data_IF_799199166106
#
_entry.id   IF_799199166106
#
_cell.length_a   1.000
_cell.length_b   1.000
_cell.length_c   1.000
_cell.angle_alpha   90.00
_cell.angle_beta   90.00
_cell.angle_gamma   90.00
#
_symmetry.space_group_name_H-M   'P 1'
#
loop_
_entity.id
_entity.type
_entity.pdbx_description
1 polymer ?
#
# COMPACT_ATOMS: atom_id res chain seq x y z
N UNK A 1 -4.14 15.79 -20.18
CA UNK A 1 -4.50 14.76 -20.73
C UNK A 1 -4.57 13.46 -19.72
N UNK A 2 -5.79 12.91 -19.17
CA UNK A 2 -5.01 11.37 -17.55
C UNK A 2 -4.97 10.26 -18.49
N UNK A 3 -4.22 8.93 -17.97
CA UNK A 3 -4.52 8.08 -18.57
C UNK A 3 -4.69 7.28 -17.27
N UNK A 4 -5.08 6.04 -17.57
CA UNK A 4 -4.79 4.48 -16.75
C UNK A 4 -4.49 3.70 -17.56
N UNK A 5 -3.74 2.70 -16.86
CA UNK A 5 -3.05 1.53 -17.18
C UNK A 5 -2.76 0.49 -16.06
N UNK A 6 -3.61 -0.78 -16.41
CA UNK A 6 -3.21 -1.87 -15.21
C UNK A 6 -1.33 -2.05 -15.66
N UNK A 7 -1.47 -2.50 -14.23
CA UNK A 7 0.09 -2.76 -14.36
C UNK A 7 0.21 -4.33 -13.09
N UNK A 8 1.06 -4.93 -13.49
CA UNK A 8 1.17 -6.30 -12.24
C UNK A 8 2.40 -6.00 -12.43
N UNK A 9 2.94 -6.50 -10.77
CA UNK A 9 4.10 -6.71 -10.43
C UNK A 9 4.24 -8.06 -9.47
N UNK A 10 5.08 -8.80 -9.72
CA UNK A 10 5.79 -10.19 -9.59
C UNK A 10 6.06 -9.74 -7.84
N UNK A 11 5.72 -10.53 -6.70
CA UNK A 11 6.49 -10.41 -5.31
C UNK A 11 7.48 -11.38 -5.60
N UNK A 12 8.26 -10.56 -4.52
CA UNK A 12 9.77 -11.88 -4.73
C UNK A 12 9.49 -12.85 -3.76
N UNK A 13 8.25 -12.88 -2.35
CA UNK A 13 7.73 -14.18 -2.58
C UNK A 13 6.45 -14.36 -2.19
N UNK A 14 5.78 -15.66 -1.90
CA UNK A 14 4.00 -15.46 -1.46
C UNK A 14 3.97 -14.40 -0.28
N UNK A 15 3.26 -13.65 -0.25
CA UNK A 15 2.48 -12.32 1.03
C UNK A 15 1.12 -13.55 1.18
N UNK A 16 0.95 -13.60 2.63
CA UNK A 16 0.11 -14.46 3.04
C UNK A 16 -0.67 -13.62 4.16
N UNK A 17 -2.02 -13.60 4.62
CA UNK A 17 -2.38 -13.27 5.66
C UNK A 17 -3.72 -14.63 6.35
N UNK A 18 -4.41 -13.79 7.28
CA UNK A 18 -5.04 -15.36 7.36
C UNK A 18 -6.37 -14.91 6.22
N UNK A 19 -6.59 -14.11 5.21
CA UNK A 19 -7.32 -13.79 4.49
C UNK A 19 -7.47 -14.43 3.10
N UNK A 20 -5.70 -14.89 2.83
CA UNK A 20 -5.46 -15.18 1.28
C UNK A 20 -4.29 -15.21 1.19
N UNK A 21 -3.15 -15.29 0.05
CA UNK A 21 -2.35 -15.10 -0.57
C UNK A 21 -1.88 -14.02 -1.75
N UNK A 22 -1.10 -14.12 -2.24
CA UNK A 22 -0.48 -13.54 -3.78
C UNK A 22 0.43 -13.09 -3.57
N UNK A 23 0.84 -13.85 -5.40
CA UNK A 23 1.81 -13.56 -6.03
C UNK A 23 2.61 -12.70 -6.42
N UNK A 24 1.77 -11.90 -7.03
CA UNK A 24 1.51 -10.28 -7.26
C UNK A 24 1.11 -9.44 -6.94
N UNK A 25 1.37 -8.43 -6.97
CA UNK A 25 0.46 -7.44 -7.08
C UNK A 25 0.12 -6.57 -8.27
N UNK A 26 -1.64 -6.54 -8.47
CA UNK A 26 -2.06 -5.84 -9.66
C UNK A 26 -2.41 -4.59 -8.97
N UNK A 27 -2.05 -3.20 -9.84
CA UNK A 27 -2.57 -1.81 -9.73
C UNK A 27 -2.99 -1.08 -10.97
N UNK A 28 -3.70 -0.12 -10.41
CA UNK A 28 -3.79 1.12 -11.43
C UNK A 28 -2.70 2.62 -11.52
N UNK A 29 -1.98 2.25 -12.42
CA UNK A 29 -0.82 3.39 -12.31
C UNK A 29 -1.98 4.82 -12.99
N UNK A 30 -2.19 5.83 -12.52
CA UNK A 30 -2.25 7.26 -13.71
C UNK A 30 -1.10 8.35 -13.36
N UNK A 31 -1.53 8.77 -15.04
CA UNK A 31 -0.58 9.13 -15.79
C UNK A 31 -1.65 11.13 -15.74
N UNK A 32 -0.99 12.00 -15.27
CA UNK A 32 -1.67 13.25 -15.68
C UNK A 32 -0.39 14.17 -16.19
N UNK A 33 -0.87 14.07 -17.42
CA UNK A 33 0.19 15.22 -17.88
C UNK A 33 -0.60 16.29 -18.69
N UNK A 34 0.31 17.82 -18.18
CA UNK A 34 -0.21 19.04 -18.92
C UNK A 34 0.99 19.75 -19.46
N UNK A 35 0.84 20.53 -20.17
CA UNK A 35 2.38 21.48 -20.22
C UNK A 35 3.96 20.96 -20.43
N UNK A 36 3.86 19.44 -20.82
CA UNK A 36 4.85 18.88 -21.06
C UNK A 36 5.65 18.26 -19.21
N UNK A 37 4.65 18.47 -18.88
CA UNK A 37 4.87 17.91 -16.72
C UNK A 37 4.03 16.76 -16.70
N UNK A 38 4.34 15.65 -16.02
CA UNK A 38 3.74 14.42 -15.72
C UNK A 38 4.08 14.07 -14.44
N UNK A 39 2.72 14.09 -13.64
CA UNK A 39 2.52 13.53 -12.54
C UNK A 39 1.76 12.22 -12.52
N UNK A 40 1.98 11.65 -11.47
CA UNK A 40 1.95 10.11 -11.56
C UNK A 40 1.50 9.69 -10.16
N UNK A 41 -0.15 8.79 -10.08
CA UNK A 41 -0.65 8.12 -9.04
C UNK A 41 -1.08 7.09 -9.26
N UNK A 42 -0.86 6.04 -8.08
CA UNK A 42 -1.01 4.37 -8.40
C UNK A 42 -2.12 3.95 -6.97
N UNK A 43 -3.09 3.57 -7.75
CA UNK A 43 -3.87 2.51 -6.54
C UNK A 43 -4.22 0.87 -6.84
N UNK A 44 -4.03 0.28 -5.74
CA UNK A 44 -5.22 -1.27 -5.99
C UNK A 44 -6.02 -1.30 -5.39
N UNK A 45 -7.19 -1.68 -6.02
CA UNK A 45 -8.19 -1.81 -6.55
C UNK A 45 -8.80 -3.27 -5.06
N UNK A 46 -9.69 -3.28 -4.72
CA UNK A 46 -9.96 -3.91 -3.48
C UNK A 46 -11.25 -4.70 -3.70
N UNK A 47 -11.22 -5.89 -3.31
CA UNK A 47 -12.59 -5.87 -3.81
C UNK A 47 -14.08 -6.12 -2.58
N UNK A 48 -13.22 -5.87 -1.51
CA UNK A 48 -13.86 -5.68 -0.42
C UNK A 48 -15.03 -4.39 -0.44
N UNK A 49 -14.23 -3.43 -1.52
CA UNK A 49 -14.98 -2.02 -1.52
C UNK A 49 -15.68 -2.48 -2.62
N UNK A 50 -16.11 -3.64 -3.29
CA UNK A 50 -16.70 -3.71 -4.60
C UNK A 50 -15.71 -2.73 -5.75
N UNK A 51 -14.61 -2.86 -5.59
CA UNK A 51 -13.55 -2.53 -6.58
C UNK A 51 -13.00 -3.30 -7.44
N UNK A 52 -12.84 -3.77 -8.80
CA UNK A 52 -12.47 -4.01 -9.70
C UNK A 52 -10.92 -3.25 -10.48
N UNK A 53 -10.21 -3.77 -10.79
CA UNK A 53 -9.06 -3.25 -12.12
C UNK A 53 -9.98 -2.49 -12.92
N UNK A 54 -10.83 -3.46 -13.86
CA UNK A 54 -11.79 -2.92 -14.67
C UNK A 54 -12.81 -1.45 -14.17
N UNK A 55 -13.38 -1.52 -13.04
CA UNK A 55 -14.25 -0.64 -12.96
C UNK A 55 -13.87 0.48 -12.46
N UNK A 56 -12.54 0.64 -11.70
CA UNK A 56 -11.40 2.01 -11.02
C UNK A 56 -10.86 2.42 -12.48
N UNK A 57 -10.21 1.77 -13.36
CA UNK A 57 -9.67 1.88 -14.54
C UNK A 57 -10.78 2.53 -15.59
N UNK A 58 -11.80 2.74 -15.48
CA UNK A 58 -12.95 2.94 -16.10
C UNK A 58 -13.56 4.17 -15.52
N UNK A 59 -13.77 4.28 -14.18
CA UNK A 59 -13.73 5.56 -13.29
C UNK A 59 -12.78 6.63 -13.86
N UNK A 60 -11.40 6.46 -13.96
CA UNK A 60 -10.60 7.24 -14.40
C UNK A 60 -10.22 7.51 -15.68
N UNK A 61 -10.54 6.63 -16.79
CA UNK A 61 -11.20 7.05 -18.20
C UNK A 61 -11.69 8.01 -18.25
N UNK A 62 -12.90 8.05 -17.65
CA UNK A 62 -14.23 8.67 -17.77
C UNK A 62 -14.57 10.28 -17.14
N UNK A 63 -12.81 10.25 -16.27
CA UNK A 63 -13.10 12.12 -15.91
C UNK A 63 -12.72 12.58 -17.47
N UNK A 64 -12.64 14.44 -17.03
CA UNK A 64 -12.31 15.08 -17.80
C UNK A 64 -10.81 15.43 -18.07
N UNK A 65 -10.31 15.69 -19.30
CA UNK A 65 -8.69 16.11 -19.15
C UNK A 65 -8.47 16.86 -18.27
N UNK A 66 -8.73 18.09 -17.78
CA UNK A 66 -8.74 19.08 -17.28
C UNK A 66 -9.05 19.01 -15.68
N UNK A 67 -9.18 18.05 -15.66
CA UNK A 67 -9.89 17.74 -13.92
C UNK A 67 -8.53 18.64 -12.70
N UNK A 68 -9.40 19.07 -11.72
CA UNK A 68 -8.58 19.33 -10.58
C UNK A 68 -9.04 18.58 -8.90
N UNK A 69 -7.83 19.30 -8.21
CA UNK A 69 -8.15 18.85 -7.27
C UNK A 69 -9.87 18.74 -6.26
N UNK A 70 -10.38 19.78 -6.62
CA UNK A 70 -11.91 20.53 -6.15
C UNK A 70 -12.83 19.35 -6.73
N UNK A 71 -12.47 19.13 -8.15
CA UNK A 71 -13.66 18.77 -8.93
C UNK A 71 -13.61 17.50 -8.67
N UNK A 72 -12.50 16.70 -8.50
CA UNK A 72 -12.13 15.33 -8.21
C UNK A 72 -12.94 15.16 -7.03
N UNK A 73 -12.85 16.34 -5.73
CA UNK A 73 -13.66 15.36 -4.98
C UNK A 73 -15.32 15.41 -5.07
N UNK A 74 -15.47 16.62 -6.08
CA UNK A 74 -17.06 16.05 -6.31
C UNK A 74 -17.75 15.01 -7.55
N UNK A 75 -16.61 14.04 -8.23
CA UNK A 75 -16.84 13.84 -9.16
C UNK A 75 -16.94 12.20 -8.83
N UNK A 76 -15.64 11.97 -8.14
CA UNK A 76 -15.63 10.70 -7.31
C UNK A 76 -15.68 10.71 -6.24
N UNK A 77 -16.65 9.42 -5.94
CA UNK A 77 -16.52 8.95 -4.33
C UNK A 77 -15.42 8.89 -3.86
N UNK A 78 -15.13 8.57 -2.25
CA UNK A 78 -13.62 7.86 -1.73
C UNK A 78 -13.75 6.35 -2.21
N UNK A 79 -12.21 6.62 -2.86
CA UNK A 79 -12.15 5.12 -3.52
C UNK A 79 -10.88 5.11 -4.10
N UNK A 80 -10.36 4.25 -4.65
CA UNK A 80 -8.91 3.69 -5.09
C UNK A 80 -8.59 4.66 -6.56
N UNK A 81 -9.93 4.71 -7.68
CA UNK A 81 -9.96 6.07 -8.51
C UNK A 81 -9.58 7.36 -8.22
N UNK A 82 -10.43 7.68 -7.09
CA UNK A 82 -9.97 9.46 -6.63
C UNK A 82 -8.41 9.13 -5.86
N UNK A 83 -8.34 7.91 -5.26
CA UNK A 83 -6.89 8.55 -4.36
C UNK A 83 -5.97 8.11 -5.52
N UNK A 84 -5.59 7.77 -6.62
CA UNK A 84 -4.92 7.49 -7.54
C UNK A 84 -4.61 8.94 -8.21
N UNK A 85 -5.73 9.62 -8.91
CA UNK A 85 -5.98 10.63 -9.66
C UNK A 85 -5.32 11.68 -8.61
N UNK A 86 -5.74 11.89 -7.66
CA UNK A 86 -5.56 12.96 -6.54
C UNK A 86 -4.17 12.93 -6.08
N UNK A 87 -3.41 11.61 -6.26
CA UNK A 87 -1.88 11.57 -5.94
C UNK A 87 -1.25 12.11 -7.53
N UNK A 88 -1.77 11.80 -8.38
CA UNK A 88 -1.16 12.16 -9.89
C UNK A 88 -0.96 14.00 -10.11
N UNK A 89 -2.44 14.53 -9.45
CA UNK A 89 -2.70 15.65 -9.57
C UNK A 89 -1.21 16.40 -7.95
N UNK A 90 -1.36 15.82 -7.17
CA UNK A 90 -0.47 16.63 -6.35
C UNK A 90 1.04 16.56 -6.47
N UNK A 91 1.43 15.12 -7.26
CA UNK A 91 2.99 15.07 -7.96
C UNK A 91 2.97 16.22 -9.37
N UNK A 92 2.00 16.08 -10.12
CA UNK A 92 2.31 17.35 -11.31
C UNK A 92 2.39 18.35 -10.58
N UNK A 93 1.68 18.89 -9.67
CA UNK A 93 1.51 20.91 -8.81
C UNK A 93 2.92 20.32 -8.42
N UNK A 94 3.32 19.52 -7.38
CA UNK A 94 4.58 19.59 -7.10
C UNK A 94 5.70 19.92 -7.84
N UNK A 95 6.13 18.68 -8.69
CA UNK A 95 6.76 19.18 -9.86
C UNK A 95 6.53 20.32 -10.87
N UNK A 96 5.47 21.33 -11.08
CA UNK A 96 5.05 22.38 -11.55
C UNK A 96 5.94 23.51 -10.64
N UNK A 97 5.99 23.80 -9.31
CA UNK A 97 6.43 24.72 -8.62
C UNK A 97 7.71 24.33 -8.40
N UNK A 98 7.98 23.19 -8.81
CA UNK A 98 9.91 22.47 -8.15
C UNK A 98 9.61 22.50 -6.37
N UNK A 99 8.53 21.99 -6.07
CA UNK A 99 8.32 21.86 -4.85
C UNK A 99 8.24 20.49 -3.87
N UNK A 100 8.57 20.40 -3.09
CA UNK A 100 8.18 19.21 -2.11
C UNK A 100 6.86 19.23 -1.67
N UNK A 101 6.27 18.25 -1.46
CA UNK A 101 4.48 17.84 -1.68
C UNK A 101 4.30 18.63 -0.36
N UNK A 102 5.63 18.35 1.03
CA UNK A 102 5.18 19.57 2.13
C UNK A 102 4.58 21.13 2.31
N UNK A 103 5.66 21.17 1.25
CA UNK A 103 5.68 22.33 0.53
C UNK A 103 4.65 23.19 0.04
N UNK A 104 4.20 22.54 -0.94
CA UNK A 104 3.24 22.66 -1.40
C UNK A 104 1.55 22.34 -0.75
N UNK A 105 1.71 21.55 0.22
CA UNK A 105 0.25 21.45 1.03
C UNK A 105 0.77 21.96 2.19
N UNK A 106 1.47 22.76 2.95
CA UNK A 106 1.49 23.89 3.64
C UNK A 106 1.66 22.95 5.20
N UNK A 107 2.44 22.15 4.73
CA UNK A 107 2.36 20.83 6.25
C UNK A 107 4.21 21.06 6.75
N UNK A 108 4.08 20.56 8.11
CA UNK A 108 5.73 20.16 8.45
C UNK A 108 6.53 19.56 7.46
N UNK A 109 7.88 19.52 7.43
CA UNK A 109 8.59 18.88 7.11
C UNK A 109 8.87 17.73 7.35
N UNK A 110 8.40 16.44 6.91
CA UNK A 110 8.70 14.92 7.64
C UNK A 110 9.58 14.76 8.38
N UNK A 111 10.20 14.10 9.59
CA UNK A 111 11.20 13.44 9.90
C UNK A 111 11.04 12.43 10.04
N UNK A 112 12.20 11.65 10.10
CA UNK A 112 12.56 9.73 9.81
C UNK A 112 12.20 9.41 10.56
N UNK A 113 11.61 8.54 10.43
CA UNK A 113 10.56 7.16 10.58
C UNK A 113 11.04 5.77 10.43
N UNK A 114 10.69 4.77 11.40
CA UNK A 114 11.33 3.39 11.24
C UNK A 114 9.83 3.12 10.14
N UNK A 115 10.41 2.25 9.51
CA UNK A 115 9.24 1.34 8.45
C UNK A 115 9.57 0.22 9.73
N UNK A 116 8.37 -0.54 9.44
CA UNK A 116 8.03 -1.36 9.93
C UNK A 116 7.91 -2.90 8.57
N UNK A 117 8.99 -3.46 8.76
CA UNK A 117 8.93 -5.10 7.75
C UNK A 117 7.92 -6.11 8.35
N UNK A 118 7.08 -6.33 7.06
CA UNK A 118 6.46 -7.18 7.13
C UNK A 118 6.75 -8.31 6.87
N UNK A 119 6.30 -9.75 7.52
CA UNK A 119 6.94 -11.24 7.51
C UNK A 119 5.36 -11.20 7.39
N UNK A 120 5.34 -12.31 6.39
CA UNK A 120 3.70 -13.17 5.95
C UNK A 120 4.01 -14.09 7.49
N UNK A 121 2.42 -14.45 7.44
CA UNK A 121 1.70 -15.55 8.02
C UNK A 121 2.44 -17.00 7.21
N UNK A 122 2.85 -17.76 7.65
CA UNK A 122 3.93 -18.89 7.94
C UNK A 122 3.90 -20.22 8.94
N UNK A 123 4.56 -21.20 8.43
CA UNK A 123 4.66 -21.90 9.32
C UNK A 123 6.52 -21.75 10.10
N UNK A 124 5.82 -21.69 11.35
CA UNK A 124 6.94 -21.56 12.63
C UNK A 124 8.19 -21.12 11.79
N UNK A 125 8.70 -22.52 11.59
CA UNK A 125 10.02 -22.69 10.47
C UNK A 125 10.18 -21.17 9.95
N UNK A 126 9.54 -21.54 8.99
CA UNK A 126 9.95 -20.49 7.76
C UNK A 126 9.70 -18.60 8.72
N UNK A 127 9.27 -18.57 9.80
CA UNK A 127 8.56 -17.50 9.94
C UNK A 127 9.92 -16.82 10.98
N UNK A 128 10.78 -18.43 11.45
CA UNK A 128 11.85 -17.86 12.10
C UNK A 128 13.24 -17.46 11.07
N UNK A 129 12.83 -18.27 9.96
CA UNK A 129 14.12 -18.25 9.25
C UNK A 129 13.81 -16.77 8.71
N UNK A 130 12.77 -16.02 8.39
CA UNK A 130 12.60 -14.83 7.50
C UNK A 130 12.63 -13.74 8.81
N UNK A 131 12.43 -13.64 10.12
CA UNK A 131 12.67 -12.90 11.33
C UNK A 131 14.49 -13.46 11.43
N UNK A 132 15.12 -14.27 11.14
CA UNK A 132 16.68 -14.03 11.21
C UNK A 132 17.54 -13.33 10.20
N UNK A 133 17.01 -13.70 9.17
CA UNK A 133 16.94 -12.90 8.07
C UNK A 133 17.08 -11.21 7.83
N UNK A 134 16.18 -10.53 8.73
CA UNK A 134 15.56 -9.33 9.23
C UNK A 134 15.48 -9.27 10.36
N UNK A 135 16.56 -9.77 11.04
CA UNK A 135 17.20 -9.23 12.30
C UNK A 135 17.69 -7.99 12.79
N UNK A 136 18.60 -7.58 11.60
CA UNK A 136 18.82 -6.16 11.87
C UNK A 136 17.77 -5.37 11.97
N UNK A 137 16.89 -5.66 11.50
CA UNK A 137 16.04 -4.48 11.46
C UNK A 137 15.09 -4.26 12.69
N UNK A 138 14.95 -2.89 13.24
CA UNK A 138 14.53 -2.58 14.16
C UNK A 138 13.10 -2.54 14.80
N UNK A 139 12.02 -2.52 13.40
CA UNK A 139 11.10 -2.86 13.73
C UNK A 139 10.48 -4.42 12.55
N UNK A 140 9.54 -5.20 13.08
CA UNK A 140 8.95 -6.38 12.54
C UNK A 140 7.47 -6.28 12.88
N UNK A 141 6.53 -6.43 11.59
CA UNK A 141 5.19 -6.72 11.75
C UNK A 141 5.03 -7.82 11.09
N UNK A 142 4.58 -8.92 12.12
CA UNK A 142 3.98 -10.18 12.00
C UNK A 142 2.76 -10.59 12.00
N UNK A 143 2.35 -11.03 10.14
CA UNK A 143 1.27 -11.59 10.04
C UNK A 143 0.66 -12.79 10.79
N UNK A 144 -0.66 -12.30 11.62
CA UNK A 144 -0.91 -13.73 12.57
C UNK A 144 -2.06 -13.86 11.92
N UNK A 145 -3.65 -14.44 12.71
CA UNK A 145 -4.83 -14.60 12.60
C UNK A 145 -5.58 -16.45 12.21
N UNK A 146 -4.33 -16.85 13.00
CA UNK A 146 -5.37 -18.74 13.21
C UNK A 146 -5.11 -19.32 13.98
N UNK A 147 -5.77 -20.44 14.70
CA UNK A 147 -6.41 -20.49 16.54
C UNK A 147 -4.68 -20.66 16.89
N UNK A 148 -3.40 -21.10 15.86
CA UNK A 148 -2.52 -21.81 16.75
C UNK A 148 -0.76 -20.83 16.20
N UNK A 149 -1.29 -19.22 16.44
CA UNK A 149 -0.42 -18.30 16.64
C UNK A 149 0.94 -18.19 17.43
N UNK A 150 1.01 -18.53 18.73
CA UNK A 150 1.58 -18.72 19.39
C UNK A 150 3.40 -19.38 19.04
N UNK A 151 2.85 -20.64 18.36
CA UNK A 151 4.75 -20.78 18.24
C UNK A 151 4.79 -19.84 17.38
N UNK A 152 4.45 -19.64 16.36
CA UNK A 152 5.10 -18.39 15.16
C UNK A 152 5.74 -17.49 15.80
N UNK A 153 4.35 -16.87 16.41
CA UNK A 153 5.36 -15.75 17.38
C UNK A 153 6.43 -15.45 18.33
N UNK A 154 6.80 -17.32 19.03
CA UNK A 154 7.83 -17.33 19.62
C UNK A 154 9.23 -17.85 18.77
N UNK A 155 8.93 -18.20 17.53
CA UNK A 155 9.86 -18.50 16.36
C UNK A 155 10.10 -17.42 15.92
N UNK A 156 9.30 -16.51 15.81
CA UNK A 156 10.02 -14.74 15.19
C UNK A 156 10.41 -14.06 16.02
N UNK A 157 10.20 -14.49 17.22
CA UNK A 157 11.76 -13.57 18.59
C UNK A 157 12.70 -14.55 18.95
N UNK A 158 12.61 -15.60 18.76
CA UNK A 158 14.21 -16.22 18.73
C UNK A 158 14.95 -16.01 17.17
N UNK A 159 14.08 -15.78 16.15
CA UNK A 159 14.95 -15.75 15.11
C UNK A 159 15.29 -14.10 15.10
N UNK A 160 14.85 -12.94 15.67
CA UNK A 160 15.16 -11.93 15.71
C UNK A 160 15.12 -10.68 17.36
N UNK A 161 15.63 -11.68 18.35
CA UNK A 161 15.41 -11.57 19.24
C UNK A 161 15.46 -9.59 19.89
N UNK A 162 16.12 -9.13 19.05
CA UNK A 162 16.38 -7.66 19.72
C UNK A 162 14.87 -6.88 19.02
N UNK A 163 14.71 -7.36 18.27
CA UNK A 163 13.07 -6.61 17.27
C UNK A 163 12.38 -6.09 18.06
N UNK A 164 11.63 -4.56 17.71
CA UNK A 164 10.46 -4.51 18.34
C UNK A 164 9.55 -5.43 17.51
N UNK A 165 8.36 -5.84 18.00
CA UNK A 165 7.50 -6.87 17.23
C UNK A 165 5.96 -6.11 17.25
N UNK A 166 4.97 -5.61 15.96
CA UNK A 166 3.99 -5.62 16.12
C UNK A 166 3.12 -6.65 15.67
N UNK A 167 2.04 -6.71 15.79
CA UNK A 167 1.18 -7.98 14.63
C UNK A 167 -0.12 -7.76 14.57
N UNK A 168 -0.16 -7.96 13.06
CA UNK A 168 -1.45 -7.63 12.45
C UNK A 168 -2.40 -9.25 12.17
N UNK A 169 -3.37 -8.90 12.92
CA UNK A 169 -3.91 -10.82 12.90
C UNK A 169 -5.17 -10.61 11.72
N UNK A 170 -5.29 -9.43 10.90
CA UNK A 170 -6.05 -9.18 9.88
C UNK A 170 -7.16 -9.36 9.50
N UNK A 171 -8.00 -9.20 11.04
CA UNK A 171 -9.41 -10.05 11.52
C UNK A 171 -9.67 -11.22 11.47
N UNK A 172 -8.14 -12.14 11.79
CA UNK A 172 -8.59 -13.39 12.18
C UNK A 172 -8.63 -13.80 12.98
N UNK A 173 -8.14 -12.98 14.10
CA UNK A 173 -8.94 -13.16 15.76
C UNK A 173 -10.32 -12.06 16.10
N UNK A 174 -10.99 -13.35 17.19
CA UNK A 174 -12.06 -12.40 17.46
C UNK A 174 -11.81 -12.07 19.11
N UNK A 175 -13.06 -11.88 20.50
CA UNK A 175 -12.69 -11.27 21.68
C UNK A 175 -12.28 -12.80 22.17
N UNK A 176 -12.38 -14.09 21.80
CA UNK A 176 -11.55 -15.02 22.65
C UNK A 176 -10.43 -15.52 22.59
N UNK A 177 -9.44 -15.13 21.49
CA UNK A 177 -8.22 -15.48 21.58
C UNK A 177 -6.88 -14.51 22.25
#
# INVERSE_FOLDING_TARGET
MIQAKIEIFPLAQVFRISRGARTQAEVVTVIYEKDGIIGRGECVPYARYDETLESVTKQIEDLPDNIDKETLQETLPPGAARNAVDCALWDFECKKLDQRIWETANIQKPEKNITAYTLSLDEPENMFKQAEKNSNRPLLKIKLGTPNDMPRLEAVRKGAPSAEIIVDANEGWDAEV
#
